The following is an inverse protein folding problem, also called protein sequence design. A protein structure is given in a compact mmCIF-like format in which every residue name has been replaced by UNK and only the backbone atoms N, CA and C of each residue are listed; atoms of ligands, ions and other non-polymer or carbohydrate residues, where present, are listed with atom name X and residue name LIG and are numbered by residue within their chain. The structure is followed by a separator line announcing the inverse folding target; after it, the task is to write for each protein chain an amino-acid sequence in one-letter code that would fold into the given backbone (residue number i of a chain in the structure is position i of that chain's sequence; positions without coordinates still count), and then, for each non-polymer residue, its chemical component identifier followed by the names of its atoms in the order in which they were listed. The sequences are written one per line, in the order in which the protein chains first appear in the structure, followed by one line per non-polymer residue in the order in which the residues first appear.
data_IF_346659613065
#
_entry.id   IF_346659613065
#
_cell.length_a   1.000
_cell.length_b   1.000
_cell.length_c   1.000
_cell.angle_alpha   90.00
_cell.angle_beta   90.00
_cell.angle_gamma   90.00
#
_symmetry.space_group_name_H-M   'P 1'
#
loop_
_entity.id
_entity.type
_entity.pdbx_description
1 polymer ?
#
# COMPACT_ATOMS: atom_id res chain seq x y z
N UNK A 1 8.82 2.36 0.74
CA UNK A 1 7.38 2.99 0.85
C UNK A 1 5.77 2.78 -0.44
N UNK A 2 6.32 2.34 -1.47
CA UNK A 2 5.87 1.89 -2.82
C UNK A 2 4.60 0.89 -2.16
N UNK A 3 5.10 -0.24 -1.46
CA UNK A 3 4.13 -1.02 -0.61
C UNK A 3 3.52 -0.65 0.16
N UNK A 4 3.51 0.13 0.81
CA UNK A 4 2.39 0.67 1.62
C UNK A 4 1.19 1.84 0.99
N UNK A 5 1.38 2.12 0.38
CA UNK A 5 0.46 2.80 -0.77
C UNK A 5 -0.33 1.31 -1.31
N UNK A 6 0.33 0.30 -1.67
CA UNK A 6 -0.48 -0.83 -2.00
C UNK A 6 -1.12 -1.09 -0.74
N UNK A 7 -0.59 -1.52 0.49
CA UNK A 7 -1.31 -1.99 1.37
C UNK A 7 -2.80 -1.34 1.44
N UNK A 8 -3.03 0.22 1.57
CA UNK A 8 -4.07 1.00 1.93
C UNK A 8 -4.65 0.49 0.49
N UNK A 9 -4.46 -0.21 -0.30
CA UNK A 9 -5.54 -0.54 -1.63
C UNK A 9 -5.40 -1.61 -1.93
N UNK A 10 -5.07 -2.66 -1.05
CA UNK A 10 -4.83 -4.28 -1.02
C UNK A 10 -7.20 -4.83 -0.60
N UNK A 11 -7.69 -3.54 -0.65
CA UNK A 11 -9.04 -4.15 0.58
C UNK A 11 -10.07 -4.45 0.00
N UNK A 12 -10.64 -4.72 -1.65
CA UNK A 12 -11.99 -4.77 -1.94
C UNK A 12 -12.40 -5.79 -3.04
N UNK A 13 -13.91 -6.33 -2.27
CA UNK A 13 -15.12 -7.17 -2.93
C UNK A 13 -15.11 -8.59 -3.99
N UNK A 14 -15.42 -9.66 -3.43
CA UNK A 14 -16.18 -10.57 -2.27
C UNK A 14 -15.95 -11.83 -2.63
N UNK A 15 -16.70 -12.55 -1.46
CA UNK A 15 -16.30 -14.27 -1.98
C UNK A 15 -16.04 -14.69 -0.61
N UNK A 16 -16.71 -16.10 -0.19
CA UNK A 16 -16.97 -16.78 1.24
C UNK A 16 -15.49 -17.17 2.10
N UNK A 17 -15.01 -16.52 2.61
CA UNK A 17 -14.29 -16.60 3.77
C UNK A 17 -13.98 -15.20 4.55
N UNK A 18 -13.49 -14.87 5.57
CA UNK A 18 -12.88 -13.70 6.33
C UNK A 18 -11.97 -12.79 5.19
N UNK A 19 -12.56 -12.23 4.04
CA UNK A 19 -11.63 -11.33 3.30
C UNK A 19 -10.80 -10.37 3.73
N UNK A 20 -10.83 -9.89 4.76
CA UNK A 20 -10.19 -8.70 5.70
C UNK A 20 -8.76 -9.63 6.03
N UNK A 21 -8.90 -11.13 6.78
CA UNK A 21 -7.99 -12.11 7.33
C UNK A 21 -6.82 -12.63 6.11
N UNK A 22 -7.54 -13.00 5.08
CA UNK A 22 -7.33 -14.04 4.25
C UNK A 22 -6.43 -12.71 3.21
N UNK A 23 -7.06 -11.45 2.93
CA UNK A 23 -5.99 -10.42 3.09
C UNK A 23 -4.78 -10.04 3.39
N UNK A 24 -4.98 -9.68 4.40
CA UNK A 24 -4.19 -9.38 5.46
C UNK A 24 -2.85 -10.58 5.68
N UNK A 25 -2.50 -11.59 5.45
CA UNK A 25 -2.36 -13.04 4.89
C UNK A 25 -1.26 -12.60 3.43
N UNK A 26 -2.25 -12.34 2.83
CA UNK A 26 -1.96 -12.26 1.07
C UNK A 26 -0.51 -11.32 1.08
N UNK A 27 -1.02 -9.70 1.84
CA UNK A 27 -0.14 -8.85 1.99
C UNK A 27 1.65 -8.69 2.39
N UNK A 28 0.95 -10.29 3.75
CA UNK A 28 2.58 -10.27 4.14
C UNK A 28 3.22 -11.23 3.42
N UNK A 29 2.26 -12.51 2.31
CA UNK A 29 2.74 -13.36 1.73
C UNK A 29 3.75 -12.53 0.55
N UNK A 30 3.07 -11.80 -0.01
CA UNK A 30 3.51 -10.67 -1.41
C UNK A 30 4.74 -9.70 -0.92
N UNK A 31 5.24 -9.46 0.40
CA UNK A 31 6.15 -9.34 1.01
C UNK A 31 6.34 -8.11 2.16
N UNK A 32 5.16 -7.94 2.36
CA UNK A 32 4.94 -7.26 4.27
C UNK A 32 5.81 -7.82 4.89
N UNK A 33 6.90 -8.09 5.35
CA UNK A 33 8.02 -8.27 6.55
C UNK A 33 7.85 -7.25 7.71
N UNK A 34 7.81 -6.39 7.62
CA UNK A 34 7.88 -4.98 8.83
C UNK A 34 6.50 -5.02 9.48
N UNK A 35 5.47 -5.54 9.23
CA UNK A 35 3.79 -5.67 9.44
C UNK A 35 3.99 -6.51 9.83
N UNK A 36 3.35 -7.62 10.90
CA UNK A 36 2.48 -8.37 11.31
C UNK A 36 0.98 -8.79 10.80
N UNK A 37 0.73 -9.86 10.08
CA UNK A 37 -0.81 -9.86 9.66
C UNK A 37 -2.21 -9.12 11.04
N UNK A 38 -1.76 -9.25 12.01
CA UNK A 38 -2.61 -8.29 12.72
C UNK A 38 -2.64 -6.82 12.85
N UNK A 39 -1.14 -6.49 13.15
CA UNK A 39 -1.13 -4.75 12.37
C UNK A 39 -1.82 -4.23 11.26
N UNK A 40 -1.55 -5.59 10.19
CA UNK A 40 -2.42 -5.19 8.48
C UNK A 40 -3.80 -5.01 8.90
N UNK A 41 -4.20 -6.16 9.62
CA UNK A 41 -5.78 -6.42 9.51
C UNK A 41 -6.23 -5.36 10.65
N UNK A 42 -5.34 -4.63 11.32
CA UNK A 42 -5.71 -3.34 12.50
C UNK A 42 -6.03 -2.23 11.57
N UNK A 43 -5.25 -1.89 10.88
CA UNK A 43 -4.65 -1.08 9.70
C UNK A 43 -5.62 -1.10 8.65
N UNK A 44 -6.27 -2.28 7.66
CA UNK A 44 -7.19 -2.22 7.25
C UNK A 44 -8.78 -1.84 7.80
N UNK A 45 -9.23 -2.22 9.32
CA UNK A 45 -10.29 -2.25 9.65
C UNK A 45 -10.30 -0.01 10.11
N UNK A 46 -9.48 0.20 10.43
CA UNK A 46 -8.79 1.74 10.87
C UNK A 46 -9.59 2.77 9.36
N UNK A 47 -9.60 2.00 7.84
CA UNK A 47 -9.84 2.82 7.19
C UNK A 47 -10.82 2.60 6.32
N UNK A 48 -11.77 1.55 7.40
CA UNK A 48 -13.33 1.26 6.60
C UNK A 48 -14.27 2.39 6.23
N UNK A 49 -14.14 3.36 6.85
CA UNK A 49 -15.01 4.64 6.62
C UNK A 49 -14.77 5.44 5.55
N UNK A 50 -13.39 5.38 5.26
CA UNK A 50 -13.17 5.98 4.54
C UNK A 50 -13.49 5.28 3.08
N UNK A 51 -13.22 4.21 2.66
CA UNK A 51 -13.75 3.67 2.09
C UNK A 51 -15.30 3.32 2.01
N UNK A 52 -15.89 3.15 2.73
CA UNK A 52 -17.88 2.81 3.04
C UNK A 52 -18.55 4.49 2.41
N UNK A 53 -17.71 5.56 2.68
CA UNK A 53 -18.55 6.81 2.27
C UNK A 53 -17.71 7.32 0.58
N UNK A 54 -16.93 6.45 0.52
CA UNK A 54 -16.54 6.90 -1.43
C UNK A 54 -15.94 8.21 -0.99
N UNK A 55 -14.29 8.38 -0.57
CA UNK A 55 -13.83 9.39 0.39
C UNK A 55 -12.92 9.63 -1.15
N UNK A 56 -12.27 10.44 -1.75
CA UNK A 56 -11.16 10.55 -2.43
C UNK A 56 -9.41 9.75 -2.33
N UNK A 57 -9.25 9.04 -3.20
CA UNK A 57 -7.48 8.80 -2.98
C UNK A 57 -6.70 9.08 -2.83
N UNK A 58 -7.09 10.26 -2.10
CA UNK A 58 -5.48 11.20 -1.34
C UNK A 58 -6.33 11.15 -0.09
N UNK A 59 -7.34 11.55 0.16
CA UNK A 59 -8.36 10.74 1.68
C UNK A 59 -7.69 9.74 2.33
N UNK A 60 -8.02 9.09 1.82
CA UNK A 60 -7.82 7.15 1.83
C UNK A 60 -6.22 6.80 2.15
N UNK A 61 -5.53 7.44 0.94
CA UNK A 61 -4.08 7.26 1.47
C UNK A 61 -3.49 8.04 2.65
N UNK A 62 -4.02 9.01 2.63
CA UNK A 62 -3.22 9.82 4.03
C UNK A 62 -4.35 9.22 5.30
N UNK A 63 -5.43 8.70 5.48
CA UNK A 63 -6.01 8.04 6.72
C UNK A 63 -5.39 6.85 6.65
N UNK A 64 -5.11 5.95 5.58
CA UNK A 64 -4.13 4.47 5.59
C UNK A 64 -3.12 4.97 6.33
N UNK A 65 -2.40 5.82 6.08
CA UNK A 65 -0.68 6.33 6.72
C UNK A 65 -1.28 6.22 8.30
N UNK A 66 -1.67 7.37 8.54
CA UNK A 66 -2.01 7.45 10.10
C UNK A 66 -2.25 6.39 11.06
N UNK A 67 -3.54 5.33 10.17
CA UNK A 67 -3.77 4.02 10.66
C UNK A 67 -2.96 2.83 10.70
N UNK A 68 -1.84 3.38 9.68
CA UNK A 68 -0.97 2.26 9.75
C UNK A 68 0.43 2.26 11.20
N UNK A 69 0.36 3.71 11.18
CA UNK A 69 1.03 4.35 12.04
C UNK A 69 0.64 3.67 13.88
N UNK A 70 -0.76 3.78 13.87
CA UNK A 70 -1.18 3.72 15.12
C UNK A 70 -2.01 2.12 15.26
N UNK A 71 -1.58 1.13 14.04
CA UNK A 71 -1.72 0.24 13.88
C UNK A 71 -0.78 -0.43 14.63
N UNK A 72 0.91 -0.38 14.48
CA UNK A 72 1.82 -0.58 15.13
C UNK A 72 1.85 -1.37 16.80
N UNK A 73 2.18 -2.35 17.01
CA UNK A 73 1.72 -2.80 18.46
C UNK A 73 3.22 -3.01 19.08
N UNK A 74 4.27 -2.99 18.36
CA UNK A 74 5.75 -2.41 19.39
C UNK A 74 6.41 -0.83 18.57
N UNK A 75 6.56 -0.44 19.77
CA UNK A 75 7.09 0.84 19.68
C UNK A 75 8.52 1.09 19.10
N UNK A 76 9.18 0.15 19.34
CA UNK A 76 10.57 -0.19 18.41
C UNK A 76 10.07 -0.16 16.86
N UNK A 77 9.21 -0.63 16.41
CA UNK A 77 8.39 -0.11 14.82
C UNK A 77 8.56 1.09 14.64
N UNK A 78 8.37 1.96 15.71
CA UNK A 78 8.03 3.26 14.95
C UNK A 78 9.67 4.01 15.28
N UNK A 79 10.47 3.56 16.19
CA UNK A 79 11.64 4.31 16.07
C UNK A 79 12.87 3.63 14.89
N UNK A 80 12.18 2.33 14.16
CA UNK A 80 13.13 1.61 12.99
C UNK A 80 12.36 2.23 11.77
N UNK A 81 11.17 2.79 11.64
CA UNK A 81 10.66 3.04 10.87
C UNK A 81 11.13 4.62 10.63
N UNK A 82 11.35 5.51 12.05
CA UNK A 82 12.47 7.17 11.71
C UNK A 82 13.52 6.33 11.42
N UNK A 83 14.24 5.89 12.18
CA UNK A 83 15.58 5.32 11.30
C UNK A 83 15.78 4.71 10.11
N UNK A 84 14.94 4.53 9.30
CA UNK A 84 15.22 3.89 8.25
C UNK A 84 14.35 5.57 7.22
N UNK A 85 13.53 6.08 7.57
CA UNK A 85 13.30 7.59 7.25
C UNK A 85 14.54 8.35 7.00
N UNK A 86 15.33 8.23 7.98
CA UNK A 86 16.74 9.32 8.31
C UNK A 86 17.64 8.53 7.64
N UNK A 87 18.35 7.73 7.35
CA UNK A 87 18.58 7.13 5.92
C UNK A 87 18.53 7.34 5.33
N UNK A 88 17.09 6.65 4.77
CA UNK A 88 16.75 7.35 3.10
C UNK A 88 16.99 9.00 2.91
N UNK A 89 16.52 9.79 3.86
CA UNK A 89 16.69 11.05 4.03
C UNK A 89 18.42 11.63 3.63
N UNK A 90 19.05 11.09 4.52
CA UNK A 90 20.80 11.44 3.77
C UNK A 90 21.24 10.89 2.57
N UNK A 91 20.75 9.45 2.23
CA UNK A 91 20.87 9.07 1.33
C UNK A 91 20.20 9.99 -0.01
N UNK A 92 18.83 10.43 -0.33
CA UNK A 92 18.49 10.97 -1.01
C UNK A 92 18.99 12.41 -1.11
N UNK A 93 20.13 13.01 -0.49
CA UNK A 93 20.39 14.75 -0.26
C UNK A 93 21.18 14.64 -1.70
N UNK A 94 20.91 15.54 -2.11
CA UNK A 94 21.14 15.90 -3.70
C UNK A 94 21.08 15.47 -4.59
N UNK A 95 19.53 14.50 -4.45
CA UNK A 95 18.76 13.89 -5.53
C UNK A 95 17.31 14.77 -5.99
N UNK A 96 17.16 14.79 -7.12
CA UNK A 96 15.74 15.52 -7.49
C UNK A 96 14.63 14.80 -6.23
N UNK A 97 14.82 14.13 -5.78
CA UNK A 97 13.69 14.03 -4.57
C UNK A 97 13.74 14.40 -3.67
N UNK A 98 15.14 15.25 -3.13
CA UNK A 98 15.52 15.71 -1.83
C UNK A 98 15.35 14.80 -0.77
N UNK A 99 13.92 14.31 -0.26
CA UNK A 99 14.76 13.01 0.60
C UNK A 99 13.45 12.56 0.68
N UNK A 100 13.25 11.66 1.49
CA UNK A 100 12.11 9.83 1.62
C UNK A 100 10.25 10.35 1.44
N UNK A 101 10.25 11.90 1.79
CA UNK A 101 9.05 12.30 0.93
C UNK A 101 8.32 13.15 -0.16
N UNK A 102 9.38 13.69 -0.59
CA UNK A 102 10.00 14.29 -2.07
C UNK A 102 9.50 12.46 -3.17
N UNK A 103 10.75 11.98 -2.72
CA UNK A 103 10.29 10.77 -2.98
C UNK A 103 9.07 9.98 -3.24
N UNK A 104 8.60 9.85 -2.34
CA UNK A 104 7.08 9.62 -2.42
C UNK A 104 5.95 9.85 -3.39
N UNK A 105 5.98 11.38 -3.74
CA UNK A 105 5.20 12.06 -4.37
C UNK A 105 5.59 11.86 -5.83
N UNK A 106 6.86 11.43 -6.25
CA UNK A 106 7.09 11.33 -7.29
C UNK A 106 6.73 10.17 -7.60
N UNK A 107 6.79 9.14 -6.72
CA UNK A 107 6.04 7.82 -6.58
C UNK A 107 4.34 7.92 -6.67
N UNK A 108 3.78 8.85 -5.59
CA UNK A 108 2.21 8.64 -5.91
C UNK A 108 1.57 8.67 -7.06
N UNK A 109 1.75 9.86 -8.19
CA UNK A 109 1.06 9.19 -9.53
C UNK A 109 1.35 8.17 -9.88
N UNK A 110 1.99 7.02 -10.14
CA UNK A 110 2.14 6.44 -11.12
C UNK A 110 1.62 5.36 -10.48
N UNK A 111 1.78 4.89 -9.09
CA UNK A 111 0.92 4.38 -8.11
C UNK A 111 -0.61 4.60 -8.50
N UNK A 112 -1.04 6.03 -8.18
CA UNK A 112 -2.68 6.34 -8.44
C UNK A 112 -3.25 6.36 -9.58
N UNK A 113 -2.40 6.47 -10.55
CA UNK A 113 -2.81 6.26 -12.34
C UNK A 113 -3.03 4.50 -12.64
N UNK A 114 -2.47 3.33 -11.33
CA UNK A 114 -2.43 1.98 -11.80
C UNK A 114 -3.76 1.12 -10.81
N UNK A 115 -4.00 1.92 -9.71
CA UNK A 115 -4.84 2.05 -8.74
C UNK A 115 -6.22 2.01 -9.18
N UNK A 116 -6.48 3.15 -9.67
CA UNK A 116 -7.53 3.42 -9.85
C UNK A 116 -8.73 2.88 -11.06
N UNK A 117 -8.11 2.14 -11.70
CA UNK A 117 -8.66 1.52 -12.11
C UNK A 117 -9.82 0.50 -11.33
N UNK A 118 -8.81 0.02 -10.08
CA UNK A 118 -9.56 -1.53 -9.21
C UNK A 118 -10.05 -0.17 -7.96
N UNK A 119 -9.87 0.96 -7.90
CA UNK A 119 -10.85 1.22 -7.08
C UNK A 119 -11.68 1.91 -7.49
N UNK A 120 -12.12 2.16 -8.54
CA UNK A 120 -13.53 2.55 -9.77
C UNK A 120 -14.10 1.51 -9.52
N UNK A 121 -13.87 0.27 -9.49
CA UNK A 121 -14.67 -1.04 -9.76
C UNK A 121 -15.00 -1.03 -8.29
N UNK A 122 -14.21 -0.68 -7.20
CA UNK A 122 -14.82 -1.45 -6.06
C UNK A 122 -15.83 0.48 -5.23
N UNK A 123 -15.97 1.50 -5.77
CA UNK A 123 -16.45 2.39 -5.53
C UNK A 123 -17.99 2.31 -6.70
N UNK A 124 -17.98 1.45 -7.50
CA UNK A 124 -19.10 1.23 -8.40
C UNK A 124 -20.34 -0.11 -7.30
N UNK A 125 -19.17 -0.89 -7.12
CA UNK A 125 -19.79 -2.29 -6.19
C UNK A 125 -20.08 -2.11 -4.44
N UNK A 126 -19.44 -0.53 -3.81
CA UNK A 126 -19.81 -0.28 -2.63
C UNK A 126 -21.13 0.41 -3.05
N UNK A 127 -21.35 1.45 -3.73
CA UNK A 127 -22.58 2.63 -4.33
C UNK A 127 -23.54 1.40 -4.17
N UNK A 128 -23.65 -0.04 -5.27
CA UNK A 128 -24.59 -0.77 -5.94
C UNK A 128 -25.06 -1.87 -4.68
N UNK A 129 -23.98 -1.59 -3.69
CA UNK A 129 -24.14 -2.32 -2.51
C UNK A 129 -24.89 -1.72 -1.15
N UNK A 130 -24.28 -0.51 -1.52
CA UNK A 130 -25.51 0.53 -0.29
C UNK A 130 -26.92 0.83 -0.72
N UNK A 131 -26.87 0.85 -2.13
CA UNK A 131 -28.33 1.81 -2.84
C UNK A 131 -29.22 0.30 -2.81
N UNK A 132 -28.03 -1.08 -2.55
CA UNK A 132 -29.16 -2.21 -2.31
C UNK A 132 -29.51 -2.76 -0.90
N UNK A 133 -29.67 -1.39 0.00
CA UNK A 133 -29.83 -1.54 1.22
C UNK A 133 -28.82 -2.59 2.19
N UNK A 134 -27.94 -3.00 1.60
CA UNK A 134 -27.52 -4.23 2.28
C UNK A 134 -26.50 -3.65 3.53
N UNK A 135 -25.72 -4.55 4.76
CA UNK A 135 -25.49 -3.76 5.72
C UNK A 135 -24.02 -3.19 5.54
N UNK A 136 -23.74 -2.12 6.47
CA UNK A 136 -22.18 -2.44 6.40
C UNK A 136 -20.97 -2.81 6.79
N UNK A 137 -21.48 -4.07 6.90
CA UNK A 137 -20.48 -5.50 6.99
C UNK A 137 -20.57 -5.99 6.13
N UNK A 138 -21.53 -6.44 5.02
CA UNK A 138 -22.02 -6.70 4.00
C UNK A 138 -21.03 -6.01 2.76
N UNK A 139 -21.46 -4.43 3.02
CA UNK A 139 -20.55 -3.60 2.17
C UNK A 139 -19.33 -3.73 2.13
N UNK A 140 -18.79 -3.98 3.62
CA UNK A 140 -17.06 -4.34 3.75
C UNK A 140 -16.57 -5.61 3.67
N UNK A 141 -17.68 -6.87 3.60
CA UNK A 141 -16.70 -8.29 3.25
C UNK A 141 -17.08 -8.20 1.74
N UNK A 142 -18.73 -8.18 0.83
CA UNK A 142 -17.99 -7.77 -0.25
C UNK A 142 -17.40 -6.34 -0.19
N UNK A 143 -17.34 -5.53 0.46
CA UNK A 143 -15.95 -4.82 0.73
C UNK A 143 -14.52 -5.52 0.18
N UNK A 144 -14.09 -6.74 0.67
CA UNK A 144 -13.14 -6.67 0.73
C UNK A 144 -12.26 -7.55 -0.24
N UNK A 145 -13.12 -8.32 -0.74
CA UNK A 145 -12.24 -9.63 -1.68
C UNK A 145 -11.52 -8.98 -3.07
N UNK A 146 -11.91 -8.67 -3.73
CA UNK A 146 -11.73 -8.02 -5.14
C UNK A 146 -10.10 -7.15 -5.29
N UNK A 147 -9.52 -6.79 -4.14
CA UNK A 147 -7.70 -6.40 -4.14
C UNK A 147 -7.57 -7.36 -3.76
N UNK A 148 -7.89 -8.58 -3.00
CA UNK A 148 -7.98 -9.74 -2.58
C UNK A 148 -7.09 -10.66 -4.37
N UNK A 149 -8.10 -10.37 -4.72
CA UNK A 149 -7.91 -10.40 -6.22
C UNK A 149 -7.03 -9.68 -7.67
N UNK A 150 -7.18 -8.45 -6.74
CA UNK A 150 -6.45 -7.86 -8.22
C UNK A 150 -5.22 -7.58 -7.51
N UNK A 151 -4.52 -7.21 -6.08
CA UNK A 151 -3.77 -7.07 -5.76
C UNK A 151 -2.61 -8.87 -6.08
N UNK A 152 -2.12 -8.89 -6.80
CA UNK A 152 -1.32 -10.06 -7.40
C UNK A 152 0.17 -9.74 -7.72
N UNK A 153 1.00 -10.54 -7.42
CA UNK A 153 2.73 -10.78 -7.82
C UNK A 153 2.58 -9.44 -8.87
N UNK A 154 2.03 -9.78 -10.28
CA UNK A 154 1.84 -8.96 -11.46
C UNK A 154 1.44 -7.83 -10.91
N UNK A 155 0.35 -7.62 -10.38
CA UNK A 155 0.13 -6.05 -10.40
C UNK A 155 1.00 -5.07 -9.60
N UNK A 156 1.25 -5.90 -8.49
CA UNK A 156 2.84 -5.08 -7.61
C UNK A 156 3.74 -5.20 -8.50
N UNK A 157 4.35 -6.35 -9.21
CA UNK A 157 5.84 -6.51 -10.28
C UNK A 157 5.38 -4.67 -11.58
N UNK A 158 4.23 -4.76 -12.24
CA UNK A 158 4.10 -4.06 -12.93
C UNK A 158 4.10 -2.51 -12.41
N UNK A 159 3.77 -2.50 -10.93
CA UNK A 159 3.40 -1.10 -10.75
C UNK A 159 5.05 -0.62 -10.13
N UNK A 160 5.65 -1.37 -9.21
CA UNK A 160 6.82 -1.22 -8.94
C UNK A 160 7.89 -0.90 -10.02
N UNK A 161 7.87 -1.60 -11.19
CA UNK A 161 8.55 -1.63 -12.10
C UNK A 161 8.40 -0.21 -12.75
N UNK A 162 6.92 0.07 -13.22
CA UNK A 162 6.90 2.13 -13.77
C UNK A 162 7.04 2.80 -12.58
N UNK A 163 7.38 2.71 -11.77
CA UNK A 163 7.64 3.99 -10.45
C UNK A 163 9.08 3.84 -10.99
N UNK A 164 9.87 2.59 -11.04
CA UNK A 164 11.79 2.75 -11.05
C UNK A 164 11.84 3.55 -12.50
N UNK A 165 11.63 3.33 -13.49
CA UNK A 165 11.83 3.48 -14.85
C UNK A 165 11.29 4.58 -15.18
N UNK A 166 10.64 5.43 -14.26
CA UNK A 166 9.43 6.24 -15.08
C UNK A 166 9.90 7.62 -13.77
N UNK A 167 10.45 7.29 -12.34
CA UNK A 167 9.85 8.61 -11.46
C UNK A 167 11.65 8.44 -10.70
N UNK A 168 12.25 7.57 -10.85
CA UNK A 168 13.83 7.22 -10.04
C UNK A 168 14.80 7.27 -11.11
N UNK A 169 15.98 7.86 -10.00
CA UNK A 169 17.45 7.64 -10.81
C UNK A 169 17.87 6.88 -10.41
N UNK A 170 19.23 6.72 -10.72
CA UNK A 170 20.45 5.77 -10.04
C UNK A 170 20.23 5.69 -8.82
N UNK A 171 20.47 7.18 -7.79
CA UNK A 171 20.68 7.29 -6.55
C UNK A 171 19.67 6.91 -5.84
N UNK A 172 18.30 7.00 -6.27
CA UNK A 172 17.01 6.95 -5.82
C UNK A 172 16.77 5.94 -5.73
N UNK A 173 16.93 5.06 -7.17
CA UNK A 173 16.74 3.76 -6.48
C UNK A 173 17.83 2.88 -5.60
N UNK A 174 18.71 3.19 -5.47
CA UNK A 174 20.14 2.68 -4.50
C UNK A 174 19.67 2.74 -3.47
N UNK A 175 18.90 4.27 -2.68
CA UNK A 175 18.47 4.44 -1.77
C UNK A 175 17.81 3.53 -1.05
N UNK A 176 16.59 3.21 -1.71
CA UNK A 176 15.64 2.30 -2.16
C UNK A 176 15.51 1.44 -1.69
N UNK A 177 16.69 0.50 -2.88
CA UNK A 177 17.59 -0.74 -2.26
C UNK A 177 18.15 -1.11 -1.01
N UNK A 178 18.90 -0.21 -0.19
CA UNK A 178 19.62 -0.16 0.66
C UNK A 178 18.69 -0.05 2.40
N UNK A 179 17.45 0.40 2.26
CA UNK A 179 17.04 0.82 3.30
C UNK A 179 15.20 0.25 3.44
N UNK A 180 14.62 0.58 2.38
CA UNK A 180 13.21 -0.05 1.97
C UNK A 180 13.06 -1.51 2.16
N UNK A 181 14.38 -2.69 1.98
CA UNK A 181 14.30 -4.06 1.92
C UNK A 181 13.63 -4.58 3.38
N UNK A 182 14.36 -3.31 4.09
CA UNK A 182 13.64 -3.84 5.71
C UNK A 182 12.55 -3.35 6.55
N UNK A 183 11.61 -3.17 5.65
CA UNK A 183 10.21 -2.69 5.27
C UNK A 183 9.34 -3.69 4.60
N UNK A 184 10.18 -4.20 3.44
CA UNK A 184 9.60 -4.94 2.35
C UNK A 184 10.37 -6.05 1.50
N UNK A 185 10.17 -7.06 1.78
CA UNK A 185 10.96 -8.00 0.56
C UNK A 185 10.06 -7.85 -0.36
N UNK A 186 11.36 -6.83 -1.33
CA UNK A 186 11.14 -6.60 -3.01
C UNK A 186 11.81 -7.67 -3.66
N UNK A 187 12.58 -8.37 -3.58
CA UNK A 187 13.47 -9.53 -4.21
C UNK A 187 13.13 -10.18 -4.69
N UNK A 188 11.65 -10.59 -4.91
CA UNK A 188 11.21 -11.21 -5.80
C UNK A 188 10.53 -10.84 -6.64
N UNK A 189 10.47 -9.80 -7.23
CA UNK A 189 10.32 -8.33 -7.89
C UNK A 189 11.05 -8.14 -8.86
N UNK A 190 10.65 -7.80 -10.43
CA UNK A 190 11.69 -7.87 -11.42
C UNK A 190 11.95 -6.17 -11.37
N UNK A 191 11.40 -5.16 -10.29
CA UNK A 191 11.81 -4.13 -9.88
C UNK A 191 13.37 -3.97 -9.37
N UNK A 192 13.58 -4.52 -8.60
CA UNK A 192 14.83 -4.77 -7.75
C UNK A 192 15.81 -5.77 -8.47
N UNK A 193 15.69 -5.51 -9.85
CA UNK A 193 16.84 -5.81 -10.67
C UNK A 193 16.75 -4.98 -11.65
N UNK A 194 16.25 -3.47 -11.59
CA UNK A 194 16.66 -2.78 -13.17
C UNK A 194 17.60 -2.13 -12.66
N UNK A 195 18.41 -2.00 -13.86
CA UNK A 195 19.76 -0.94 -13.58
C UNK A 195 18.81 0.40 -14.50
N UNK A 196 19.78 1.52 -13.86
CA UNK A 196 19.49 2.96 -14.18
C UNK A 196 21.02 3.36 -14.44
#
# INVERSE_FOLDING_TARGET
MLFWVLIALALTTAGAEDCRDTLSQKICNLGMTFLTKAEVKKACTCIEDSFYNLNDLNDIASKGITCLMTSLSNPLKGLTALSIKSNIDKCLKGSPSGDAMGLIEKMKQPIFNNIKKVTNKLFAAIKKAKGNNKPKEFVLQKGYCLLKAAITKNFIDNTCTKCVKKQMNKQELSCVLTDAVKLVDISKYSCAKIKL
#
